data_IF_633199232740
#
_entry.id   IF_633199232740
#
_cell.length_a   1.000
_cell.length_b   1.000
_cell.length_c   1.000
_cell.angle_alpha   90.00
_cell.angle_beta   90.00
_cell.angle_gamma   90.00
#
_symmetry.space_group_name_H-M   'P 1'
#
loop_
_entity.id
_entity.type
_entity.pdbx_description
1 polymer ?
#
# COMPACT_ATOMS: atom_id res chain seq x y z
N UNK A 1 -0.32 -12.50 -21.79
CA UNK A 1 -0.69 -13.13 -20.27
C UNK A 1 -1.25 -11.82 -19.43
N UNK A 2 -2.30 -11.63 -18.99
CA UNK A 2 -2.90 -10.39 -18.48
C UNK A 2 -2.44 -10.60 -16.70
N UNK A 3 -1.60 -9.46 -17.20
CA UNK A 3 -1.07 -8.73 -15.73
C UNK A 3 -2.35 -8.83 -14.76
N UNK A 4 -2.19 -9.39 -13.64
CA UNK A 4 -3.37 -9.03 -12.01
C UNK A 4 -2.93 -7.67 -12.10
N UNK A 5 -3.75 -6.54 -11.65
CA UNK A 5 -3.82 -5.39 -11.19
C UNK A 5 -5.23 -5.33 -10.21
N UNK A 6 -5.39 -4.77 -9.24
CA UNK A 6 -6.39 -4.46 -7.98
C UNK A 6 -6.46 -3.69 -7.32
N UNK A 7 -7.28 -2.90 -7.44
CA UNK A 7 -7.12 -1.44 -6.55
C UNK A 7 -8.42 -1.29 -5.28
N UNK A 8 -7.65 -1.25 -4.23
CA UNK A 8 -8.82 -1.02 -3.36
C UNK A 8 -8.90 0.56 -2.56
N UNK A 9 -9.61 0.89 -1.97
CA UNK A 9 -9.76 1.72 -0.69
C UNK A 9 -10.07 1.07 0.54
N UNK A 10 -8.68 1.60 1.13
CA UNK A 10 -8.91 0.90 2.77
C UNK A 10 -8.73 2.22 3.83
N UNK A 11 -9.17 1.96 4.63
CA UNK A 11 -9.77 3.13 6.30
C UNK A 11 -8.69 2.69 7.08
N UNK A 12 -8.01 3.69 8.26
CA UNK A 12 -7.26 2.85 9.16
C UNK A 12 -7.87 2.12 10.04
N UNK A 13 -7.66 0.74 10.54
CA UNK A 13 -8.14 -0.11 11.05
C UNK A 13 -8.29 -1.49 10.63
N UNK A 14 -8.72 -1.09 9.16
CA UNK A 14 -8.96 -2.32 8.20
C UNK A 14 -7.90 -3.33 8.05
N UNK A 15 -8.12 -3.88 7.52
CA UNK A 15 -7.37 -4.85 6.67
C UNK A 15 -7.51 -5.28 5.53
N UNK A 16 -6.75 -4.96 4.15
CA UNK A 16 -7.13 -5.91 2.95
C UNK A 16 -6.18 -7.03 2.54
N UNK A 17 -6.44 -7.85 1.85
CA UNK A 17 -6.18 -8.97 1.85
C UNK A 17 -6.02 -9.45 0.06
N UNK A 18 -4.61 -9.34 -0.60
CA UNK A 18 -4.70 -9.93 -2.18
C UNK A 18 -3.35 -11.24 -2.21
N UNK A 19 -3.90 -12.05 -2.86
CA UNK A 19 -3.08 -13.58 -2.49
C UNK A 19 -2.81 -13.78 -0.73
N UNK A 20 -1.52 -13.85 -0.67
CA UNK A 20 -1.08 -13.90 0.64
C UNK A 20 -0.85 -12.57 1.60
N UNK A 21 -0.91 -11.74 0.71
CA UNK A 21 -0.33 -10.29 1.35
C UNK A 21 -1.22 -10.03 1.78
N UNK A 22 -1.25 -9.49 3.37
CA UNK A 22 -1.90 -8.56 3.81
C UNK A 22 -1.67 -7.15 3.96
N UNK A 23 -2.34 -6.08 3.65
CA UNK A 23 -1.53 -4.93 3.57
C UNK A 23 -2.68 -3.92 4.89
N UNK A 24 -2.80 -2.77 5.98
CA UNK A 24 -2.99 -2.11 6.60
C UNK A 24 -1.93 -1.05 6.89
N UNK A 25 -2.93 -0.02 6.82
CA UNK A 25 -2.43 1.46 7.14
C UNK A 25 -1.79 1.70 8.89
N UNK A 26 -0.65 2.15 8.90
CA UNK A 26 0.09 2.26 9.90
C UNK A 26 -0.89 3.97 10.06
N UNK A 27 0.30 4.70 9.13
CA UNK A 27 -0.56 6.31 8.93
C UNK A 27 -0.69 6.71 7.39
N UNK A 28 -1.11 8.35 7.48
CA UNK A 28 -0.87 9.22 6.37
C UNK A 28 -0.34 10.19 7.22
N UNK A 29 0.47 10.73 5.83
CA UNK A 29 1.26 12.21 5.79
C UNK A 29 1.59 12.27 4.26
N UNK A 30 2.86 13.44 4.58
CA UNK A 30 3.29 14.15 3.56
C UNK A 30 4.73 13.73 3.45
N UNK A 31 4.90 13.26 2.41
CA UNK A 31 6.76 13.03 2.45
C UNK A 31 7.29 13.69 0.92
N UNK A 32 8.36 14.65 1.42
CA UNK A 32 8.81 15.36 0.11
C UNK A 32 7.66 15.88 -0.74
N UNK A 33 7.19 16.84 0.01
CA UNK A 33 5.92 17.31 -0.96
C UNK A 33 4.60 16.63 -1.14
N UNK A 34 4.56 15.35 -1.37
CA UNK A 34 3.69 14.08 -2.07
C UNK A 34 3.20 14.00 -0.63
N UNK A 35 2.02 13.47 -0.95
CA UNK A 35 0.62 12.81 -0.11
C UNK A 35 1.47 11.19 0.16
N UNK A 36 1.55 10.87 1.13
CA UNK A 36 2.40 9.32 1.50
C UNK A 36 1.32 8.81 2.51
N UNK A 37 1.15 7.20 2.30
CA UNK A 37 1.02 6.28 3.60
C UNK A 37 2.21 5.30 3.79
N UNK A 38 2.14 4.57 5.03
CA UNK A 38 2.69 4.33 5.48
C UNK A 38 2.14 2.90 5.67
N UNK A 39 2.23 1.74 5.51
CA UNK A 39 1.96 0.66 5.13
C UNK A 39 2.10 -0.61 6.27
N UNK A 40 1.72 -1.46 6.62
CA UNK A 40 2.12 -2.57 6.59
C UNK A 40 1.70 -3.63 6.18
N UNK A 41 2.46 -4.21 5.33
CA UNK A 41 2.95 -5.38 4.67
C UNK A 41 3.19 -6.71 5.06
N UNK A 42 2.83 -7.94 5.47
CA UNK A 42 2.29 -9.15 5.54
C UNK A 42 2.39 -10.31 4.99
N UNK A 43 3.30 -11.09 4.95
CA UNK A 43 3.10 -12.35 4.69
C UNK A 43 3.55 -13.70 4.97
N UNK A 44 3.05 -14.49 5.19
CA UNK A 44 2.83 -14.93 6.61
C UNK A 44 3.65 -15.01 7.53
N UNK A 45 5.06 -15.32 8.07
CA UNK A 45 5.88 -14.58 8.85
C UNK A 45 6.63 -13.70 8.83
N UNK A 46 6.64 -13.08 7.57
CA UNK A 46 7.68 -11.83 6.59
C UNK A 46 6.60 -10.31 7.31
N UNK A 47 7.01 -9.57 7.73
CA UNK A 47 6.34 -8.34 8.51
C UNK A 47 7.22 -7.21 7.67
N UNK A 48 6.49 -6.29 6.96
CA UNK A 48 7.35 -4.70 6.70
C UNK A 48 6.93 -3.71 6.87
N UNK A 49 7.10 -2.75 7.49
CA UNK A 49 6.52 -1.26 7.31
C UNK A 49 7.07 -0.87 5.69
N UNK A 50 6.32 -0.31 5.21
CA UNK A 50 6.68 0.55 3.49
C UNK A 50 6.36 1.64 3.83
N UNK A 51 6.82 2.70 2.74
CA UNK A 51 6.13 4.28 2.81
C UNK A 51 6.27 4.27 0.85
N UNK A 52 4.67 4.65 1.14
CA UNK A 52 4.36 5.44 -0.68
C UNK A 52 3.87 5.96 -0.31
N UNK A 53 3.83 6.53 -1.21
CA UNK A 53 3.67 8.35 -2.14
C UNK A 53 2.75 8.32 -3.27
N UNK A 54 2.10 9.55 -3.71
CA UNK A 54 1.51 9.51 -5.09
C UNK A 54 2.27 9.45 -6.06
N UNK A 55 2.18 8.96 -7.05
CA UNK A 55 2.79 9.21 -8.00
C UNK A 55 4.43 9.36 -8.44
N UNK A 56 4.81 8.51 -7.03
CA UNK A 56 6.28 8.46 -6.75
C UNK A 56 6.70 7.04 -6.55
N UNK A 57 6.62 7.10 -4.90
CA UNK A 57 7.47 5.61 -4.71
C UNK A 57 6.25 4.92 -4.51
N UNK A 58 6.86 3.42 -5.04
CA UNK A 58 6.67 2.41 -4.51
C UNK A 58 6.86 1.26 -3.89
N UNK A 59 6.34 0.55 -3.22
CA UNK A 59 7.11 -0.80 -2.66
C UNK A 59 6.80 -2.11 -3.42
N UNK A 60 8.07 -3.01 -3.45
CA UNK A 60 7.70 -4.23 -3.93
C UNK A 60 7.95 -5.26 -2.46
N UNK A 61 6.54 -5.67 -2.62
CA UNK A 61 6.62 -7.30 -1.72
C UNK A 61 5.70 -8.15 -1.49
N UNK A 62 6.35 -9.39 -1.97
CA UNK A 62 5.78 -10.93 -1.96
C UNK A 62 5.50 -10.74 -3.14
N UNK A 63 5.98 -10.41 -4.45
CA UNK A 63 5.59 -10.24 -6.39
C UNK A 63 4.54 -9.30 -6.13
N UNK A 64 4.26 -8.29 -5.43
CA UNK A 64 3.63 -7.50 -5.81
C UNK A 64 4.02 -6.16 -5.72
N UNK A 65 3.37 -5.47 -6.36
CA UNK A 65 3.95 -3.59 -6.39
C UNK A 65 2.83 -2.68 -6.10
N UNK A 66 3.38 -2.34 -4.39
CA UNK A 66 2.31 -1.37 -3.85
C UNK A 66 2.31 0.16 -4.64
N UNK A 67 1.50 0.98 -5.55
CA UNK A 67 0.94 2.09 -5.29
C UNK A 67 0.20 2.94 -4.97
N UNK A 68 0.88 4.31 -4.04
CA UNK A 68 -0.93 4.52 -3.39
C UNK A 68 -1.14 5.83 -4.72
N UNK A 69 -2.49 5.73 -5.13
CA UNK A 69 -3.04 6.73 -5.41
C UNK A 69 -3.90 7.92 -5.17
N UNK A 70 -4.22 7.85 -3.86
CA UNK A 70 -4.69 8.87 -3.32
C UNK A 70 -5.16 8.71 -1.79
N UNK A 71 -4.90 10.32 -0.69
CA UNK A 71 -5.05 9.87 0.19
C UNK A 71 -6.44 10.74 0.81
N UNK A 72 -7.01 10.06 1.83
CA UNK A 72 -8.04 11.14 3.15
C UNK A 72 -7.44 11.55 4.17
N UNK A 73 -6.87 12.75 4.94
CA UNK A 73 -6.41 13.00 6.16
C UNK A 73 -7.56 13.66 6.86
N UNK A 74 -8.32 13.20 7.52
CA UNK A 74 -9.28 14.08 7.84
C UNK A 74 -8.43 15.24 8.96
N UNK A 75 -9.27 16.09 9.11
CA UNK A 75 -9.10 17.10 10.20
C UNK A 75 -9.36 17.08 11.63
N UNK A 76 -10.58 16.06 11.82
CA UNK A 76 -10.57 15.53 13.11
C UNK A 76 -10.09 14.51 13.65
N UNK A 77 -9.19 14.05 14.52
CA UNK A 77 -8.80 12.74 14.47
C UNK A 77 -9.50 11.65 15.16
N UNK A 78 -10.60 12.28 15.29
CA UNK A 78 -11.64 11.13 15.63
C UNK A 78 -11.97 10.45 14.15
N UNK A 79 -11.98 11.10 12.66
CA UNK A 79 -12.32 10.27 11.74
C UNK A 79 -10.94 9.06 11.45
N UNK A 80 -11.37 8.39 10.62
CA UNK A 80 -10.02 7.52 9.58
C UNK A 80 -9.45 7.93 8.66
N UNK A 81 -8.50 7.89 8.78
CA UNK A 81 -6.79 8.24 7.51
C UNK A 81 -8.01 7.15 6.50
N UNK A 82 -7.51 6.96 5.28
CA UNK A 82 -8.09 6.60 4.24
C UNK A 82 -7.51 6.63 3.11
N UNK A 83 -6.94 5.41 2.69
CA UNK A 83 -5.76 5.58 1.10
C UNK A 83 -6.83 4.93 0.01
N UNK A 84 -6.22 5.14 -1.18
CA UNK A 84 -6.09 4.13 -1.77
C UNK A 84 -5.26 3.33 -2.74
N UNK A 85 -5.27 2.28 -2.87
CA UNK A 85 -3.89 1.68 -3.61
C UNK A 85 -4.56 0.72 -4.77
N UNK A 86 -3.42 1.06 -5.45
CA UNK A 86 -3.43 -0.25 -6.46
C UNK A 86 -2.18 -0.90 -6.27
N UNK A 87 -2.72 -2.35 -6.29
CA UNK A 87 -1.53 -3.81 -6.40
C UNK A 87 -1.69 -4.12 -7.75
N UNK A 88 -0.08 -4.04 -8.14
CA UNK A 88 0.08 -4.98 -9.48
C UNK A 88 0.99 -6.01 -9.18
N UNK A 89 0.59 -6.93 -10.03
CA UNK A 89 1.53 -7.96 -9.66
C UNK A 89 2.97 -8.15 -10.48
N UNK A 90 3.84 -8.09 -9.67
CA UNK A 90 4.98 -8.01 -10.15
C UNK A 90 5.53 -9.22 -10.98
N UNK A 91 5.96 -8.98 -12.61
CA UNK A 91 6.65 -10.19 -12.90
C UNK A 91 8.20 -10.11 -12.50
N UNK A 92 8.15 -10.68 -11.41
CA UNK A 92 8.99 -11.16 -10.76
C UNK A 92 10.15 -11.91 -11.21
N UNK A 93 11.25 -11.38 -12.23
CA UNK A 93 12.08 -12.33 -12.94
C UNK A 93 13.08 -12.02 -11.66
N UNK A 94 13.67 -12.75 -10.96
CA UNK A 94 14.56 -13.55 -10.70
C UNK A 94 15.62 -13.53 -11.49
N UNK A 95 16.56 -12.29 -11.68
CA UNK A 95 17.85 -12.55 -12.39
C UNK A 95 18.88 -12.93 -11.04
N UNK A 96 19.12 -14.24 -11.79
CA UNK A 96 20.32 -15.41 -11.47
C UNK A 96 21.52 -14.89 -10.97
#
# INVERSE_FOLDING_TARGET
MSMAVEEITLSQGSQWRIGEVRVGIVRVGVYEESDAAELLLRDGSEVRHALVTVGGQEEEFAGWTFSLLWTVRPVDRTERETVRLRARRSDYHWAG
#
